data_IF_976145801033
#
_entry.id   IF_976145801033
#
_cell.length_a   1.000
_cell.length_b   1.000
_cell.length_c   1.000
_cell.angle_alpha   90.00
_cell.angle_beta   90.00
_cell.angle_gamma   90.00
#
_symmetry.space_group_name_H-M   'P 1'
#
loop_
_entity.id
_entity.type
_entity.pdbx_description
1 polymer ?
#
# COMPACT_ATOMS: atom_id res chain seq x y z
N UNK A 1 24.08 -48.03 2.13
CA UNK A 1 22.89 -46.80 1.94
C UNK A 1 23.89 -45.69 1.82
N UNK A 2 24.30 -45.44 0.36
CA UNK A 2 25.18 -43.94 0.19
C UNK A 2 24.12 -43.09 0.05
N UNK A 3 23.80 -42.05 1.04
CA UNK A 3 23.22 -40.99 0.59
C UNK A 3 24.08 -39.80 -0.08
N UNK A 4 23.45 -39.66 -1.14
CA UNK A 4 24.09 -38.46 -2.29
C UNK A 4 23.07 -37.15 -1.22
N UNK A 5 24.03 -36.08 -1.21
CA UNK A 5 23.50 -35.07 -1.09
C UNK A 5 23.78 -33.90 -2.12
N UNK A 6 22.40 -33.68 -3.08
CA UNK A 6 22.28 -32.70 -3.47
C UNK A 6 22.95 -31.67 -3.42
N UNK A 7 24.13 -31.05 -3.20
CA UNK A 7 24.00 -29.57 -3.46
C UNK A 7 23.85 -28.68 -4.56
N UNK A 8 22.91 -27.99 -3.91
CA UNK A 8 22.38 -26.72 -5.05
C UNK A 8 23.26 -25.87 -4.78
N UNK A 9 24.01 -25.58 -6.44
CA UNK A 9 24.64 -24.46 -6.28
C UNK A 9 23.85 -22.82 -5.83
N UNK A 10 24.27 -22.18 -4.54
CA UNK A 10 23.85 -21.01 -4.46
C UNK A 10 25.01 -20.16 -5.84
N UNK A 11 24.60 -19.70 -5.86
CA UNK A 11 25.14 -18.59 -6.36
C UNK A 11 25.35 -17.52 -6.11
N UNK A 12 26.78 -17.36 -5.81
CA UNK A 12 27.62 -15.81 -4.83
C UNK A 12 26.99 -15.13 -5.08
N UNK A 13 26.41 -14.18 -4.59
CA UNK A 13 26.39 -13.16 -4.83
C UNK A 13 27.37 -12.06 -5.24
N UNK A 14 27.56 -11.00 -6.29
CA UNK A 14 28.61 -10.71 -6.25
C UNK A 14 28.72 -9.15 -5.33
N UNK A 15 30.05 -9.12 -4.92
CA UNK A 15 30.33 -8.01 -3.64
C UNK A 15 29.50 -6.79 -3.94
N UNK A 16 28.98 -6.11 -4.83
CA UNK A 16 28.36 -5.23 -5.54
C UNK A 16 26.66 -5.31 -5.43
N UNK A 17 26.23 -6.53 -5.69
CA UNK A 17 24.77 -6.44 -6.33
C UNK A 17 24.09 -5.78 -4.90
N UNK A 18 24.11 -6.21 -3.74
CA UNK A 18 23.54 -5.85 -2.90
C UNK A 18 23.50 -4.26 -3.00
N UNK A 19 24.70 -3.65 -2.97
CA UNK A 19 24.62 -1.84 -3.20
C UNK A 19 23.44 -1.62 -4.69
N UNK A 20 24.09 -1.93 -5.66
CA UNK A 20 23.67 -1.98 -6.81
C UNK A 20 21.55 -2.16 -6.48
N UNK A 21 21.39 -2.78 -6.15
CA UNK A 21 19.97 -3.65 -5.84
C UNK A 21 19.44 -3.10 -4.85
N UNK A 22 19.98 -2.25 -4.01
CA UNK A 22 19.19 -1.17 -3.06
C UNK A 22 19.01 0.27 -3.84
N UNK A 23 20.17 0.58 -4.18
CA UNK A 23 19.87 1.89 -5.39
C UNK A 23 18.87 1.61 -6.88
N UNK A 24 18.53 0.22 -7.15
CA UNK A 24 17.22 -0.17 -7.77
C UNK A 24 16.43 0.17 -7.27
N UNK A 25 16.16 -0.55 -6.13
CA UNK A 25 14.88 -0.16 -4.99
C UNK A 25 14.45 1.04 -4.61
N UNK A 26 15.25 1.86 -4.41
CA UNK A 26 14.77 3.10 -3.84
C UNK A 26 14.62 4.05 -5.40
N UNK A 27 14.95 3.53 -6.22
CA UNK A 27 14.55 4.48 -7.68
C UNK A 27 13.71 3.75 -8.14
N UNK A 28 13.25 2.45 -8.02
CA UNK A 28 11.78 2.14 -8.40
C UNK A 28 10.58 2.24 -7.72
N UNK A 29 10.98 1.98 -6.48
CA UNK A 29 9.61 1.76 -5.58
C UNK A 29 9.42 3.82 -4.80
N UNK A 30 10.43 4.25 -4.73
CA UNK A 30 10.60 5.83 -3.84
C UNK A 30 10.41 6.95 -5.23
N UNK A 31 11.22 6.49 -6.34
CA UNK A 31 11.48 7.57 -6.83
C UNK A 31 10.63 7.27 -8.40
N UNK A 32 10.64 6.32 -8.97
CA UNK A 32 9.87 6.40 -10.10
C UNK A 32 8.02 6.00 -9.70
N UNK A 33 7.17 5.65 -8.18
CA UNK A 33 6.20 5.69 -8.21
C UNK A 33 5.99 6.97 -7.49
N UNK A 34 6.82 7.76 -6.72
CA UNK A 34 6.45 8.88 -6.93
C UNK A 34 6.58 10.02 -8.03
N UNK A 35 6.48 9.40 -9.17
CA UNK A 35 6.45 10.66 -10.19
C UNK A 35 7.69 11.37 -10.85
N UNK A 36 9.01 11.04 -9.68
CA UNK A 36 10.50 11.78 -9.72
C UNK A 36 11.37 10.97 -10.80
N UNK A 37 10.52 10.90 -11.98
CA UNK A 37 11.25 10.34 -13.32
C UNK A 37 13.16 10.50 -13.39
N UNK A 38 13.34 11.97 -12.90
CA UNK A 38 14.97 12.51 -13.06
C UNK A 38 15.22 11.97 -11.84
N UNK A 39 14.95 11.90 -10.90
CA UNK A 39 16.13 10.97 -9.61
C UNK A 39 16.10 9.46 -9.82
N UNK A 40 15.25 9.06 -10.46
CA UNK A 40 14.77 7.04 -10.48
C UNK A 40 16.27 7.14 -11.72
N UNK A 41 16.05 8.26 -12.83
CA UNK A 41 17.14 7.84 -13.86
C UNK A 41 18.66 7.81 -13.44
N UNK A 42 18.72 8.92 -12.27
CA UNK A 42 20.19 9.33 -11.85
C UNK A 42 20.42 7.97 -10.60
N UNK A 43 19.69 7.88 -9.92
CA UNK A 43 19.82 6.45 -8.64
C UNK A 43 20.08 5.35 -9.85
N UNK A 44 19.77 5.10 -10.82
CA UNK A 44 19.75 3.87 -11.39
C UNK A 44 21.39 4.07 -12.68
N UNK A 45 21.63 4.91 -12.79
CA UNK A 45 22.76 5.38 -13.33
C UNK A 45 24.05 5.17 -12.58
N UNK A 46 23.57 5.75 -11.55
CA UNK A 46 24.75 5.49 -10.33
C UNK A 46 24.94 3.99 -9.49
N UNK A 47 23.27 3.24 -9.83
CA UNK A 47 23.66 1.55 -9.64
C UNK A 47 24.70 0.81 -10.76
N UNK A 48 24.01 1.45 -12.10
CA UNK A 48 25.09 0.66 -13.24
C UNK A 48 26.69 0.82 -13.08
N UNK A 49 26.99 2.27 -12.42
CA UNK A 49 28.25 2.73 -12.30
C UNK A 49 28.66 2.15 -11.02
N UNK A 50 28.00 1.62 -9.79
CA UNK A 50 28.54 0.91 -9.09
C UNK A 50 28.97 -0.40 -9.61
N UNK A 51 28.41 -1.05 -10.10
CA UNK A 51 28.48 -2.34 -11.05
C UNK A 51 29.72 -2.74 -11.40
N UNK A 52 30.10 -1.57 -12.40
CA UNK A 52 31.18 -1.33 -13.33
C UNK A 52 31.33 -2.41 -14.52
N UNK A 53 32.44 -2.79 -15.02
CA UNK A 53 32.21 -3.91 -15.79
C UNK A 53 32.26 -5.09 -15.75
N UNK A 54 32.18 -5.88 -14.27
CA UNK A 54 32.65 -7.32 -13.81
C UNK A 54 32.18 -7.06 -12.28
N UNK A 55 31.22 -6.30 -11.54
CA UNK A 55 31.16 -6.20 -10.10
C UNK A 55 29.69 -6.49 -9.67
N UNK A 56 28.82 -6.61 -10.72
CA UNK A 56 27.56 -7.08 -10.37
C UNK A 56 27.66 -8.34 -11.51
N UNK A 57 26.33 -9.63 -10.91
CA UNK A 57 25.94 -10.58 -11.65
C UNK A 57 25.54 -10.19 -13.01
N UNK A 58 25.00 -10.64 -13.84
CA UNK A 58 24.50 -10.85 -14.73
C UNK A 58 23.21 -10.21 -14.82
N UNK A 59 22.20 -11.34 -14.43
CA UNK A 59 20.58 -11.09 -13.59
C UNK A 59 20.87 -9.36 -13.11
N UNK A 60 21.72 -8.89 -12.32
CA UNK A 60 21.72 -7.71 -11.64
C UNK A 60 21.42 -6.19 -12.49
N UNK A 61 22.58 -6.64 -13.82
CA UNK A 61 22.82 -5.99 -14.81
C UNK A 61 21.76 -5.83 -15.59
N UNK A 62 20.99 -6.89 -15.91
CA UNK A 62 19.62 -6.94 -16.75
C UNK A 62 18.80 -6.54 -16.46
N UNK A 63 18.17 -6.57 -15.21
CA UNK A 63 17.20 -6.22 -13.84
C UNK A 63 17.70 -4.52 -13.96
N UNK A 64 18.62 -3.83 -14.43
CA UNK A 64 19.19 -2.36 -14.01
C UNK A 64 19.02 -1.41 -15.28
N UNK A 65 19.50 -2.28 -16.52
CA UNK A 65 18.99 -1.87 -17.53
C UNK A 65 18.23 -2.14 -18.06
N UNK A 66 16.25 -2.77 -17.39
CA UNK A 66 15.36 -3.31 -17.51
C UNK A 66 14.54 -1.78 -17.40
N UNK A 67 14.84 -1.61 -15.86
CA UNK A 67 14.37 -0.75 -14.83
C UNK A 67 14.71 0.57 -15.43
N UNK A 68 15.86 0.88 -15.96
CA UNK A 68 16.23 2.28 -16.66
C UNK A 68 15.27 2.74 -17.89
N UNK A 69 15.24 1.40 -18.64
CA UNK A 69 14.50 1.49 -19.68
C UNK A 69 13.06 2.25 -20.06
N UNK A 70 12.79 1.14 -18.18
CA UNK A 70 10.98 1.61 -17.92
C UNK A 70 10.45 3.31 -18.07
N UNK A 71 12.06 3.53 -16.57
CA UNK A 71 12.42 4.96 -16.82
C UNK A 71 12.09 5.85 -17.98
N UNK A 72 13.09 5.63 -19.09
CA UNK A 72 13.01 6.33 -20.05
C UNK A 72 11.61 6.37 -21.06
N UNK A 73 11.25 5.45 -20.97
CA UNK A 73 10.16 5.02 -21.97
C UNK A 73 8.54 5.59 -21.02
N UNK A 74 8.43 5.06 -20.34
CA UNK A 74 7.06 5.24 -19.83
C UNK A 74 6.96 6.83 -18.60
N UNK A 75 8.10 6.84 -18.05
CA UNK A 75 8.69 8.01 -17.19
C UNK A 75 8.78 9.39 -17.78
N UNK A 76 10.21 9.30 -18.63
CA UNK A 76 10.45 10.41 -19.26
C UNK A 76 10.26 10.83 -21.12
N UNK A 77 9.83 9.96 -21.39
CA UNK A 77 9.38 10.05 -22.70
C UNK A 77 10.45 9.61 -23.79
N UNK A 78 11.69 9.26 -23.48
CA UNK A 78 12.58 9.04 -24.60
C UNK A 78 12.65 7.69 -24.82
N UNK A 79 11.59 7.50 -25.66
CA UNK A 79 11.82 5.74 -26.32
C UNK A 79 12.75 5.58 -27.01
N UNK A 80 13.48 6.12 -27.56
CA UNK A 80 14.71 5.80 -28.35
C UNK A 80 16.14 5.68 -27.17
N UNK A 81 16.48 6.00 -26.45
CA UNK A 81 16.75 5.88 -24.82
C UNK A 81 16.58 4.37 -24.51
N UNK A 82 15.10 4.36 -23.93
CA UNK A 82 14.63 3.21 -23.71
C UNK A 82 14.79 1.93 -24.29
N UNK A 83 14.82 1.85 -25.64
CA UNK A 83 14.79 0.75 -26.43
C UNK A 83 15.93 0.44 -26.43
N UNK A 84 17.15 1.35 -26.17
CA UNK A 84 18.92 1.21 -25.94
C UNK A 84 19.51 0.27 -25.09
N UNK A 85 18.12 0.88 -23.45
CA UNK A 85 18.75 -0.09 -22.26
C UNK A 85 17.79 -1.12 -22.23
N UNK A 86 16.58 -1.07 -23.06
CA UNK A 86 16.21 -2.78 -23.44
C UNK A 86 16.75 -3.25 -23.88
N UNK A 87 17.59 -3.33 -25.51
CA UNK A 87 18.33 -4.07 -25.74
C UNK A 87 19.57 -4.40 -24.87
N UNK A 88 19.90 -3.56 -23.97
CA UNK A 88 21.01 -3.90 -22.92
C UNK A 88 21.06 -4.89 -21.86
N UNK A 89 19.61 -4.94 -21.71
CA UNK A 89 18.77 -5.64 -20.89
C UNK A 89 18.80 -7.11 -21.30
N UNK A 90 18.12 -7.29 -22.20
CA UNK A 90 18.04 -8.57 -22.82
C UNK A 90 19.61 -9.15 -23.26
N UNK A 91 20.31 -8.37 -24.04
CA UNK A 91 21.57 -8.58 -23.77
C UNK A 91 22.51 -9.51 -22.96
N UNK A 92 22.21 -8.74 -21.52
CA UNK A 92 22.46 -9.21 -20.41
C UNK A 92 22.07 -10.29 -19.81
N UNK A 93 20.90 -10.57 -20.28
CA UNK A 93 19.82 -11.88 -19.69
C UNK A 93 18.85 -11.86 -20.92
N UNK A 94 19.20 -13.17 -21.95
CA UNK A 94 17.68 -13.14 -22.70
C UNK A 94 16.58 -13.62 -22.01
N UNK A 95 17.12 -14.46 -20.89
CA UNK A 95 15.58 -14.92 -20.15
C UNK A 95 14.93 -14.09 -19.06
N UNK A 96 15.25 -12.75 -19.43
CA UNK A 96 15.05 -11.42 -18.67
C UNK A 96 13.58 -11.31 -18.66
N UNK A 97 12.40 -11.29 -17.93
CA UNK A 97 11.37 -10.82 -18.12
C UNK A 97 11.02 -9.50 -17.80
N UNK A 98 9.97 -8.82 -18.49
CA UNK A 98 9.42 -7.57 -17.51
C UNK A 98 8.66 -8.01 -16.07
N UNK A 99 9.05 -6.58 -15.47
CA UNK A 99 8.30 -6.39 -14.37
C UNK A 99 7.03 -6.35 -14.04
N UNK A 100 5.92 -6.66 -13.90
CA UNK A 100 4.57 -7.06 -14.08
C UNK A 100 4.47 -5.51 -13.43
N UNK A 101 4.69 -5.20 -12.30
CA UNK A 101 4.36 -3.60 -11.65
C UNK A 101 4.62 -2.43 -12.32
N UNK A 102 5.87 -2.62 -13.03
CA UNK A 102 6.30 -1.58 -14.01
C UNK A 102 6.34 -1.41 -15.31
N UNK A 103 5.68 -2.62 -15.84
CA UNK A 103 5.14 -2.75 -17.64
C UNK A 103 3.56 -2.26 -17.44
N UNK A 104 3.94 -1.40 -19.20
CA UNK A 104 2.84 -0.82 -19.71
C UNK A 104 2.74 -1.21 -20.94
N UNK A 105 2.03 -1.12 -21.70
CA UNK A 105 1.44 -1.41 -23.47
C UNK A 105 2.91 -0.81 -23.84
N UNK A 106 3.37 0.27 -23.46
CA UNK A 106 4.92 1.11 -24.30
C UNK A 106 5.83 0.78 -23.86
N UNK A 107 5.94 -0.32 -22.35
CA UNK A 107 7.05 -0.55 -22.19
C UNK A 107 7.23 -2.00 -22.78
N UNK A 108 6.40 -2.99 -22.95
CA UNK A 108 6.05 -4.25 -23.78
C UNK A 108 6.30 -4.43 -25.03
N UNK A 109 5.62 -3.35 -25.69
CA UNK A 109 5.88 -3.01 -27.00
C UNK A 109 7.57 -2.74 -27.46
N UNK A 110 8.22 -2.15 -26.91
CA UNK A 110 9.71 -1.91 -27.03
C UNK A 110 10.64 -2.97 -26.13
N UNK A 111 9.98 -4.03 -25.47
CA UNK A 111 10.58 -5.34 -24.89
C UNK A 111 10.45 -5.61 -26.06
N UNK A 112 9.24 -6.28 -26.52
CA UNK A 112 9.39 -7.32 -28.19
C UNK A 112 10.42 -6.55 -29.61
N UNK A 113 10.27 -5.77 -29.51
CA UNK A 113 10.99 -4.56 -30.40
C UNK A 113 12.62 -5.05 -30.05
N UNK A 114 13.00 -5.29 -28.75
CA UNK A 114 13.88 -5.09 -28.58
C UNK A 114 14.59 -6.70 -28.41
N UNK A 115 14.02 -7.73 -29.20
CA UNK A 115 14.27 -9.19 -29.03
C UNK A 115 13.24 -10.18 -27.81
N UNK A 116 12.85 -9.25 -26.97
CA UNK A 116 12.35 -9.61 -25.60
C UNK A 116 11.42 -10.84 -25.74
N UNK A 117 11.06 -12.43 -25.42
CA UNK A 117 10.29 -12.90 -25.70
C UNK A 117 8.76 -12.85 -25.39
N UNK A 118 7.57 -12.67 -26.58
CA UNK A 118 6.33 -12.50 -26.16
C UNK A 118 5.62 -12.35 -24.41
N UNK A 119 5.65 -11.25 -24.15
CA UNK A 119 4.44 -12.20 -23.19
C UNK A 119 3.35 -12.33 -23.29
N UNK A 120 3.37 -14.04 -23.52
CA UNK A 120 1.43 -14.42 -24.07
C UNK A 120 1.06 -14.16 -22.48
N UNK A 121 -0.15 -13.67 -22.54
CA UNK A 121 -1.16 -13.82 -21.40
C UNK A 121 -0.94 -15.05 -20.65
N UNK A 122 -0.84 -14.87 -19.64
CA UNK A 122 -0.64 -16.62 -18.70
C UNK A 122 -2.27 -16.95 -18.81
N UNK A 123 -2.46 -17.77 -19.51
CA UNK A 123 -3.58 -18.75 -19.73
C UNK A 123 -4.61 -18.79 -18.27
N UNK A 124 -5.56 -18.31 -18.24
CA UNK A 124 -6.18 -18.77 -17.27
C UNK A 124 -6.18 -20.01 -17.02
N UNK A 125 -5.75 -20.72 -16.20
CA UNK A 125 -5.49 -22.18 -15.92
C UNK A 125 -6.86 -22.69 -15.92
N UNK A 126 -7.36 -23.19 -17.52
CA UNK A 126 -8.55 -23.80 -17.40
C UNK A 126 -8.14 -25.33 -17.83
N UNK A 127 -8.33 -25.94 -16.37
CA UNK A 127 -8.10 -27.30 -16.08
C UNK A 127 -9.06 -28.15 -16.68
N UNK A 128 -8.19 -28.44 -17.90
CA UNK A 128 -9.00 -29.47 -18.75
C UNK A 128 -8.14 -30.48 -18.28
N UNK A 129 -9.49 -31.43 -17.27
CA UNK A 129 -9.50 -32.71 -16.93
C UNK A 129 -10.22 -33.69 -17.99
N UNK A 130 -9.01 -34.69 -18.11
CA UNK A 130 -9.31 -35.25 -19.58
C UNK A 130 -10.81 -36.10 -18.86
N UNK A 131 -11.74 -36.01 -20.16
CA UNK A 131 -13.07 -36.79 -20.45
C UNK A 131 -12.50 -38.36 -20.66
N UNK A 132 -12.42 -39.00 -19.49
CA UNK A 132 -12.81 -40.27 -19.40
C UNK A 132 -14.76 -40.67 -19.83
N UNK A 133 -14.78 -41.49 -21.44
CA UNK A 133 -16.05 -41.64 -21.74
C UNK A 133 -16.80 -42.52 -20.29
N UNK A 134 -17.91 -42.33 -19.92
CA UNK A 134 -18.80 -42.70 -19.24
C UNK A 134 -20.18 -42.09 -19.26
N UNK A 135 -21.06 -42.98 -19.51
CA UNK A 135 -22.77 -42.69 -20.15
C UNK A 135 -23.75 -42.27 -19.00
N UNK A 136 -23.54 -40.95 -18.55
CA UNK A 136 -24.81 -40.42 -18.19
C UNK A 136 -25.09 -39.04 -18.10
N UNK A 137 -26.06 -38.50 -18.37
CA UNK A 137 -26.40 -36.83 -19.05
C UNK A 137 -26.49 -36.46 -17.58
N UNK A 138 -25.49 -35.78 -17.25
CA UNK A 138 -25.53 -34.87 -16.47
C UNK A 138 -26.67 -33.27 -16.68
N UNK A 139 -27.71 -33.38 -16.08
CA UNK A 139 -28.43 -32.26 -16.49
C UNK A 139 -28.10 -30.84 -16.07
N UNK A 140 -27.62 -30.08 -17.40
CA UNK A 140 -27.17 -28.93 -17.82
C UNK A 140 -27.14 -28.30 -16.59
N UNK A 141 -25.91 -27.57 -15.91
CA UNK A 141 -26.17 -26.58 -14.66
C UNK A 141 -27.59 -25.74 -15.16
N UNK A 142 -28.10 -25.58 -14.00
CA UNK A 142 -29.66 -24.91 -13.89
C UNK A 142 -28.91 -23.45 -13.87
N UNK A 143 -29.23 -22.38 -14.52
CA UNK A 143 -28.72 -21.16 -15.17
C UNK A 143 -28.83 -20.66 -13.73
N UNK A 144 -28.25 -19.80 -13.01
CA UNK A 144 -28.22 -19.28 -11.89
C UNK A 144 -29.44 -18.68 -11.93
N UNK A 145 -30.33 -18.86 -11.30
CA UNK A 145 -31.42 -17.75 -11.24
C UNK A 145 -31.09 -16.76 -10.62
N UNK A 146 -31.20 -15.83 -11.53
CA UNK A 146 -30.13 -14.37 -10.89
C UNK A 146 -31.81 -13.63 -9.46
N UNK A 147 -30.96 -13.82 -8.53
CA UNK A 147 -31.78 -13.58 -7.26
C UNK A 147 -31.88 -12.27 -6.93
N UNK A 148 -32.50 -11.76 -8.70
CA UNK A 148 -33.38 -10.22 -8.14
C UNK A 148 -33.05 -8.62 -7.04
N UNK A 149 -31.96 -8.70 -7.16
CA UNK A 149 -31.01 -7.12 -6.38
C UNK A 149 -30.03 -6.68 -7.07
N UNK A 150 -29.51 -5.83 -6.67
CA UNK A 150 -29.03 -4.75 -7.21
C UNK A 150 -27.67 -5.85 -7.50
N UNK A 151 -26.66 -5.44 -8.36
CA UNK A 151 -25.14 -6.28 -8.50
C UNK A 151 -24.16 -4.72 -8.52
N UNK A 152 -24.42 -3.98 -8.33
CA UNK A 152 -23.47 -2.89 -8.39
C UNK A 152 -23.60 -1.84 -7.48
N UNK A 153 -22.89 -1.63 -6.30
CA UNK A 153 -23.31 -0.70 -5.37
C UNK A 153 -22.73 0.56 -5.32
N UNK A 154 -22.97 2.14 -5.01
CA UNK A 154 -21.73 2.86 -4.84
C UNK A 154 -22.12 3.20 -3.42
N UNK A 155 -20.89 3.36 -2.75
CA UNK A 155 -21.69 3.94 -1.18
C UNK A 155 -20.73 5.73 -1.13
N UNK A 156 -21.21 6.12 -0.27
CA UNK A 156 -20.08 7.51 0.31
C UNK A 156 -20.10 7.02 1.94
N UNK A 157 -19.06 7.36 2.15
CA UNK A 157 -18.83 7.09 3.82
C UNK A 157 -18.05 8.22 4.31
N UNK A 158 -18.53 8.34 5.57
CA UNK A 158 -16.89 9.05 6.57
C UNK A 158 -16.63 8.21 7.92
N UNK A 159 -15.23 7.99 8.00
CA UNK A 159 -14.19 7.33 8.56
C UNK A 159 -13.86 8.11 9.55
N UNK A 160 -13.94 8.10 10.75
CA UNK A 160 -13.07 8.35 12.43
C UNK A 160 -11.88 7.61 12.30
N UNK A 161 -11.09 7.42 12.49
CA UNK A 161 -9.72 6.56 12.91
C UNK A 161 -9.27 6.95 14.28
N UNK A 162 -8.85 6.46 15.25
CA UNK A 162 -8.46 6.43 16.31
C UNK A 162 -7.49 5.19 15.92
N UNK A 163 -5.96 5.95 17.23
CA UNK A 163 -4.87 5.21 17.05
C UNK A 163 -4.59 4.61 18.25
N UNK A 164 -4.17 3.40 18.51
CA UNK A 164 -3.40 2.81 19.44
C UNK A 164 -2.12 2.99 20.02
N UNK A 165 -1.98 3.71 21.33
CA UNK A 165 -0.41 4.23 21.56
C UNK A 165 -0.20 3.55 22.32
N UNK A 166 1.56 2.89 22.28
CA UNK A 166 2.07 1.91 23.44
C UNK A 166 2.57 3.14 24.47
N UNK A 167 2.77 2.82 25.52
CA UNK A 167 3.26 3.67 26.55
C UNK A 167 4.58 3.96 26.09
N UNK A 168 5.43 5.20 26.08
CA UNK A 168 6.82 5.80 25.79
C UNK A 168 6.91 6.72 26.93
N UNK A 169 8.42 7.18 26.65
CA UNK A 169 9.26 7.91 28.10
C UNK A 169 9.99 9.05 27.12
N UNK A 170 9.90 8.93 25.53
CA UNK A 170 10.39 9.76 24.76
C UNK A 170 9.96 10.12 23.79
N UNK A 171 8.58 10.75 23.93
CA UNK A 171 8.05 11.26 22.63
C UNK A 171 8.45 11.92 22.05
N UNK A 172 9.13 12.93 21.97
CA UNK A 172 10.38 13.93 20.73
C UNK A 172 11.27 14.01 20.97
N UNK A 173 12.34 12.47 21.49
CA UNK A 173 13.18 12.72 21.50
C UNK A 173 14.43 11.95 20.50
N UNK A 174 13.89 12.04 18.93
CA UNK A 174 14.87 11.93 17.67
C UNK A 174 15.26 10.68 17.76
N UNK A 175 14.29 9.64 18.04
CA UNK A 175 14.60 8.24 17.04
C UNK A 175 12.96 7.73 17.26
N UNK A 176 11.80 8.21 17.95
CA UNK A 176 10.79 7.80 17.74
C UNK A 176 9.79 8.00 16.81
N UNK A 177 8.62 7.25 16.28
CA UNK A 177 7.79 6.93 15.30
C UNK A 177 6.94 8.50 15.58
N UNK A 178 7.11 9.63 16.37
CA UNK A 178 6.47 11.00 17.12
C UNK A 178 7.28 12.29 16.05
N UNK A 179 6.68 13.02 15.73
CA UNK A 179 6.85 14.54 14.80
C UNK A 179 6.22 15.44 16.01
N UNK A 180 6.83 16.22 16.56
CA UNK A 180 6.61 17.11 17.70
C UNK A 180 6.76 18.34 17.01
N UNK A 181 5.73 19.49 17.14
CA UNK A 181 5.29 21.05 16.78
C UNK A 181 5.22 21.50 18.26
N UNK A 182 5.72 23.13 17.89
CA UNK A 182 5.85 24.13 18.86
C UNK A 182 5.15 25.29 18.02
N UNK A 183 3.63 24.93 18.14
CA UNK A 183 3.27 26.14 17.32
C UNK A 183 2.88 26.08 16.13
N UNK A 184 3.03 25.12 15.72
CA UNK A 184 3.09 24.42 14.36
C UNK A 184 4.02 24.63 13.60
N UNK A 185 5.55 25.06 14.15
CA UNK A 185 6.91 24.58 13.95
C UNK A 185 7.16 23.53 14.07
N UNK A 186 8.14 22.57 12.89
CA UNK A 186 8.37 21.33 13.86
C UNK A 186 9.73 21.32 14.90
N UNK A 187 9.56 20.77 15.62
CA UNK A 187 10.29 21.31 16.73
C UNK A 187 11.45 19.90 16.80
N UNK A 188 12.82 20.20 16.24
CA UNK A 188 13.60 19.26 16.30
C UNK A 188 15.30 19.21 17.09
N UNK A 189 14.73 20.02 18.27
CA UNK A 189 15.58 20.08 19.54
C UNK A 189 15.52 19.17 20.57
N UNK A 190 16.39 18.43 21.02
CA UNK A 190 16.38 17.28 21.97
C UNK A 190 15.63 18.40 23.61
N UNK A 191 14.99 17.59 23.92
CA UNK A 191 14.06 18.06 25.16
C UNK A 191 14.86 17.73 26.59
N UNK A 192 15.69 18.93 26.94
CA UNK A 192 15.94 18.13 28.41
C UNK A 192 14.94 18.12 29.45
N UNK A 193 15.31 16.86 30.27
CA UNK A 193 14.20 16.59 30.74
C UNK A 193 13.18 16.03 31.10
N UNK A 194 12.75 14.61 31.42
CA UNK A 194 11.92 13.76 31.27
C UNK A 194 10.98 13.98 31.63
N UNK A 195 10.44 14.56 32.58
CA UNK A 195 9.61 14.27 33.31
C UNK A 195 8.09 14.60 32.55
N UNK A 196 7.87 15.27 31.52
CA UNK A 196 6.68 15.58 30.93
C UNK A 196 6.55 14.98 29.59
N UNK A 197 7.28 14.38 29.21
CA UNK A 197 7.78 13.27 27.72
C UNK A 197 7.46 11.93 27.38
N UNK A 198 6.33 11.76 28.60
CA UNK A 198 5.93 10.45 28.67
C UNK A 198 4.60 10.54 27.89
N UNK A 199 4.29 9.11 27.33
CA UNK A 199 2.82 8.93 27.08
C UNK A 199 2.63 7.30 27.68
N UNK A 200 1.49 7.51 28.51
CA UNK A 200 0.53 6.57 28.70
C UNK A 200 -0.12 5.89 27.62
N UNK A 201 -0.20 4.27 27.56
CA UNK A 201 -0.86 3.47 26.25
C UNK A 201 -2.13 3.99 26.52
N UNK A 202 -2.86 3.89 25.90
CA UNK A 202 -4.09 4.45 24.90
C UNK A 202 -4.52 4.31 24.02
N UNK A 203 -5.52 5.11 23.37
CA UNK A 203 -6.21 5.30 22.17
C UNK A 203 -6.30 6.89 22.16
N UNK A 204 -6.09 7.36 20.86
CA UNK A 204 -6.42 8.73 20.56
C UNK A 204 -7.07 9.00 19.39
N UNK A 205 -7.77 9.89 18.87
CA UNK A 205 -8.27 10.57 18.00
C UNK A 205 -7.05 11.06 16.92
N UNK A 206 -7.33 9.91 15.73
CA UNK A 206 -6.30 10.17 14.47
C UNK A 206 -7.13 11.18 13.21
N UNK A 207 -6.72 10.65 12.20
CA UNK A 207 -7.28 11.33 10.47
C UNK A 207 -8.73 11.12 10.34
N UNK A 208 -9.45 11.65 9.81
CA UNK A 208 -10.99 11.27 9.21
C UNK A 208 -10.55 11.05 7.91
N UNK A 209 -11.76 10.35 7.47
CA UNK A 209 -11.85 10.56 5.92
C UNK A 209 -13.19 10.58 5.14
N UNK A 210 -13.66 11.33 4.14
CA UNK A 210 -14.50 10.85 3.54
C UNK A 210 -13.76 9.94 2.31
N UNK A 211 -15.09 8.82 2.21
CA UNK A 211 -14.68 7.73 1.03
C UNK A 211 -15.78 7.25 0.23
N UNK A 212 -15.56 7.37 -0.93
CA UNK A 212 -16.49 6.62 -1.83
C UNK A 212 -16.04 6.17 -2.40
N UNK A 213 -17.09 4.68 -2.52
CA UNK A 213 -17.34 3.25 -2.86
C UNK A 213 -17.32 2.97 -3.53
N UNK A 214 -17.19 1.77 -4.27
CA UNK A 214 -17.84 0.70 -5.68
C UNK A 214 -17.62 -0.79 -5.11
N UNK A 215 -18.88 -1.44 -4.85
CA UNK A 215 -18.29 -2.96 -4.46
C UNK A 215 -19.78 -3.38 -5.58
N UNK A 216 -19.10 -5.02 -6.06
CA UNK A 216 -19.68 -5.66 -6.79
C UNK A 216 -20.19 -6.98 -6.33
N UNK A 217 -21.59 -7.36 -6.32
CA UNK A 217 -22.02 -8.69 -5.93
C UNK A 217 -21.61 -9.86 -6.67
N UNK A 218 -21.14 -10.84 -6.26
CA UNK A 218 -20.62 -11.91 -6.57
C UNK A 218 -21.48 -13.28 -5.80
N UNK A 219 -22.28 -13.98 -6.47
CA UNK A 219 -23.28 -14.52 -5.87
C UNK A 219 -24.30 -13.89 -5.04
N UNK A 220 -24.34 -14.74 -4.39
CA UNK A 220 -25.28 -14.23 -3.30
C UNK A 220 -25.14 -13.14 -2.02
N UNK A 221 -24.15 -13.78 -1.20
CA UNK A 221 -23.12 -13.27 -0.07
C UNK A 221 -22.13 -12.96 -0.48
N UNK A 222 -21.21 -12.41 -1.52
CA UNK A 222 -19.53 -12.08 -1.46
C UNK A 222 -19.80 -10.50 -2.51
N UNK A 223 -19.38 -9.50 -1.66
CA UNK A 223 -18.98 -7.98 -2.80
C UNK A 223 -17.58 -8.32 -2.84
N UNK A 224 -17.04 -7.40 -3.77
CA UNK A 224 -15.84 -7.30 -4.10
C UNK A 224 -15.93 -6.09 -4.55
N UNK A 225 -14.99 -5.09 -3.74
CA UNK A 225 -15.17 -3.81 -4.47
C UNK A 225 -13.39 -3.01 -3.97
N UNK A 226 -13.89 -1.61 -4.68
CA UNK A 226 -12.67 -0.60 -3.73
C UNK A 226 -13.22 0.83 -3.24
N UNK A 227 -12.46 1.42 -2.28
CA UNK A 227 -12.51 2.81 -2.06
C UNK A 227 -12.00 3.37 -2.12
N UNK A 228 -12.25 4.75 -2.38
CA UNK A 228 -11.33 5.79 -2.71
C UNK A 228 -11.46 7.00 -1.63
N UNK A 229 -10.40 7.97 -1.69
CA UNK A 229 -11.36 9.31 -0.96
C UNK A 229 -9.73 9.85 -0.40
N UNK A 230 -10.19 10.89 0.43
CA UNK A 230 -9.72 12.22 1.33
C UNK A 230 -9.65 12.06 2.99
N UNK A 231 -8.13 12.05 3.22
CA UNK A 231 -8.25 12.22 4.94
C UNK A 231 -7.74 13.25 5.07
N UNK A 232 -8.23 13.76 6.10
CA UNK A 232 -8.61 15.27 7.03
C UNK A 232 -7.65 14.85 8.24
N UNK A 233 -6.97 15.85 8.66
CA UNK A 233 -6.36 16.01 10.44
C UNK A 233 -5.41 14.83 10.49
N UNK A 234 -4.58 14.92 9.27
CA UNK A 234 -2.91 14.37 9.83
C UNK A 234 -1.97 15.71 10.33
N UNK A 235 -0.86 14.96 10.46
CA UNK A 235 0.41 15.81 10.63
C UNK A 235 0.65 17.25 10.00
N UNK A 236 0.85 18.44 10.43
CA UNK A 236 1.61 19.36 10.20
C UNK A 236 3.10 18.84 8.83
N UNK A 237 2.98 19.63 8.09
CA UNK A 237 4.46 19.31 7.26
C UNK A 237 5.58 19.84 8.15
N UNK A 238 6.46 19.46 8.10
CA UNK A 238 7.37 19.33 8.76
C UNK A 238 8.13 20.24 7.47
N UNK A 239 8.87 21.23 8.33
CA UNK A 239 10.07 22.05 7.79
C UNK A 239 11.45 21.60 7.76
N UNK A 240 11.51 20.22 8.30
CA UNK A 240 12.88 19.55 8.42
C UNK A 240 12.82 18.84 6.80
N UNK A 241 13.79 18.87 6.36
CA UNK A 241 14.22 17.95 5.43
C UNK A 241 14.51 16.33 5.60
N UNK A 242 13.69 15.44 5.01
CA UNK A 242 13.40 13.91 5.64
C UNK A 242 12.04 13.67 5.80
N UNK A 243 11.09 14.13 6.45
CA UNK A 243 10.07 13.70 6.86
C UNK A 243 9.10 13.90 5.61
N UNK A 244 8.56 12.70 5.52
CA UNK A 244 7.43 12.91 4.42
C UNK A 244 5.91 14.03 5.25
N UNK A 245 5.46 14.26 4.10
CA UNK A 245 4.46 15.06 4.00
C UNK A 245 3.18 14.15 4.04
N UNK A 246 1.99 14.20 5.16
CA UNK A 246 1.16 13.50 5.39
C UNK A 246 0.50 13.26 3.86
N UNK A 247 0.22 11.72 3.77
CA UNK A 247 -0.58 11.33 2.67
C UNK A 247 -1.90 11.45 2.66
N UNK A 248 -2.69 12.68 2.03
CA UNK A 248 -4.14 12.86 2.74
C UNK A 248 -4.81 11.61 1.45
N UNK A 249 -4.49 10.91 0.50
CA UNK A 249 -5.60 10.08 -0.10
C UNK A 249 -5.24 8.67 0.25
N UNK A 250 -6.24 8.53 0.29
CA UNK A 250 -6.69 6.80 0.66
C UNK A 250 -7.39 6.06 -0.89
N UNK A 251 -6.66 4.82 -0.76
CA UNK A 251 -7.08 3.73 -1.92
C UNK A 251 -7.12 2.38 -1.32
N UNK A 252 -8.09 1.43 -1.40
CA UNK A 252 -8.65 0.39 -0.93
C UNK A 252 -8.81 -0.55 -1.93
N UNK A 253 -8.74 -1.84 -1.66
CA UNK A 253 -9.70 -2.86 -2.15
C UNK A 253 -9.91 -3.87 -1.34
N UNK A 254 -11.51 -4.15 -1.44
CA UNK A 254 -12.08 -4.77 -0.19
C UNK A 254 -12.80 -6.04 -0.83
N UNK A 255 -13.31 -7.18 -0.18
CA UNK A 255 -14.00 -7.98 0.00
C UNK A 255 -14.86 -8.33 1.15
N UNK A 256 -15.83 -7.91 1.15
CA UNK A 256 -17.14 -8.58 2.23
C UNK A 256 -17.68 -9.67 1.96
N UNK A 257 -17.92 -10.30 3.25
CA UNK A 257 -19.22 -11.64 2.99
C UNK A 257 -20.32 -11.05 4.41
N UNK A 258 -21.33 -10.61 3.47
CA UNK A 258 -22.38 -11.05 3.60
C UNK A 258 -23.92 -11.49 4.69
N UNK A 259 -24.05 -11.75 5.83
CA UNK A 259 -24.68 -12.91 6.22
C UNK A 259 -26.19 -13.16 5.86
N UNK A 260 -26.86 -13.97 5.76
CA UNK A 260 -28.17 -14.20 5.47
C UNK A 260 -28.48 -15.04 4.27
N UNK A 261 -29.74 -15.24 4.26
CA UNK A 261 -29.89 -16.12 2.77
C UNK A 261 -30.26 -15.24 1.40
N UNK A 262 -30.72 -14.07 1.79
CA UNK A 262 -31.01 -13.20 0.86
C UNK A 262 -30.21 -11.57 0.92
N UNK A 263 -28.97 -11.54 1.08
CA UNK A 263 -29.20 -9.95 1.86
C UNK A 263 -28.97 -8.95 1.40
N UNK A 264 -29.53 -8.85 -0.12
CA UNK A 264 -29.44 -8.15 -1.49
C UNK A 264 -30.55 -8.02 -2.05
N UNK A 265 -31.66 -8.60 -1.30
CA UNK A 265 -32.90 -8.89 -1.90
C UNK A 265 -34.60 -8.20 -0.74
N UNK A 266 -33.97 -8.64 0.19
CA UNK A 266 -35.12 -7.89 1.81
C UNK A 266 -34.20 -6.47 2.07
N UNK A 267 -35.34 -5.74 2.63
CA UNK A 267 -35.27 -5.11 3.56
C UNK A 267 -34.70 -4.87 5.09
N UNK A 268 -34.04 -4.47 5.61
CA UNK A 268 -33.79 -4.49 7.04
C UNK A 268 -32.57 -4.67 7.54
N UNK A 269 -31.75 -5.66 8.32
CA UNK A 269 -30.59 -5.40 9.15
C UNK A 269 -29.59 -6.61 8.12
N UNK A 270 -28.64 -6.11 7.25
CA UNK A 270 -27.65 -6.83 6.41
C UNK A 270 -26.57 -6.83 7.34
N UNK A 271 -25.96 -7.55 8.36
CA UNK A 271 -24.28 -7.63 9.07
C UNK A 271 -23.47 -8.79 7.44
N UNK A 272 -22.52 -7.90 7.84
CA UNK A 272 -21.47 -8.84 7.13
C UNK A 272 -19.96 -7.91 7.89
N UNK A 273 -19.04 -9.07 7.27
CA UNK A 273 -17.68 -9.04 7.84
C UNK A 273 -16.61 -9.33 6.43
N UNK A 274 -15.62 -8.86 6.55
CA UNK A 274 -14.37 -8.46 5.41
C UNK A 274 -13.20 -8.03 5.77
N UNK A 275 -11.89 -8.57 4.54
CA UNK A 275 -11.35 -8.01 4.25
C UNK A 275 -10.69 -6.66 3.86
N UNK A 276 -10.19 -6.01 3.93
CA UNK A 276 -9.31 -4.88 2.66
C UNK A 276 -7.86 -4.86 3.08
N UNK A 277 -7.12 -4.24 1.83
CA UNK A 277 -6.05 -3.70 1.57
C UNK A 277 -5.49 -2.81 0.55
N UNK A 278 -4.63 -1.57 0.93
CA UNK A 278 -4.45 -0.23 0.35
C UNK A 278 -3.47 0.69 0.77
N UNK A 279 -3.62 1.68 0.36
CA UNK A 279 -2.54 2.91 0.58
C UNK A 279 -3.87 3.77 1.16
N UNK A 280 -3.13 4.47 2.40
CA UNK A 280 -3.45 5.23 3.41
C UNK A 280 -2.81 6.03 4.43
N UNK A 281 -2.24 6.55 5.14
CA UNK A 281 -1.71 7.27 6.28
C UNK A 281 -2.61 7.82 7.63
N UNK A 282 -2.55 7.13 8.62
CA UNK A 282 -2.96 7.43 9.99
C UNK A 282 -2.27 8.25 10.58
N UNK A 283 -2.42 9.16 10.91
CA UNK A 283 -1.49 10.02 12.04
C UNK A 283 -2.41 10.54 13.39
N UNK A 284 -2.17 9.84 14.58
CA UNK A 284 -2.82 10.25 15.44
C UNK A 284 -1.78 11.50 16.37
N UNK A 285 -2.46 12.49 16.86
CA UNK A 285 -2.17 14.00 17.41
C UNK A 285 -2.32 12.91 18.95
N UNK A 286 -1.12 13.69 19.90
CA UNK A 286 -1.18 13.73 21.12
C UNK A 286 -0.39 15.05 21.80
N UNK A 287 -1.14 15.88 22.62
CA UNK A 287 -0.47 16.88 23.47
C UNK A 287 0.40 16.20 24.19
N UNK A 288 1.77 16.71 24.33
CA UNK A 288 2.57 16.40 25.29
C UNK A 288 3.15 17.59 26.11
N UNK A 289 3.24 17.29 27.11
CA UNK A 289 3.61 18.22 28.03
C UNK A 289 5.37 18.38 28.41
N UNK A 290 5.84 19.27 28.36
CA UNK A 290 7.44 19.30 28.33
C UNK A 290 7.64 20.92 28.98
N UNK A 291 9.16 20.46 29.82
CA UNK A 291 9.88 22.01 30.38
C UNK A 291 10.94 22.42 29.73
N UNK A 292 11.12 23.04 29.38
CA UNK A 292 12.08 24.29 28.18
C UNK A 292 12.86 24.74 29.53
N UNK A 293 14.26 24.26 29.21
CA UNK A 293 15.29 24.95 30.23
C UNK A 293 15.74 25.61 28.84
N UNK A 294 15.25 26.86 28.48
CA UNK A 294 16.31 27.89 27.82
C UNK A 294 17.23 28.71 28.58
N UNK A 295 18.48 28.39 28.26
CA UNK A 295 19.58 28.96 29.28
C UNK A 295 19.30 30.76 29.15
N UNK A 296 18.96 31.10 30.31
CA UNK A 296 18.46 32.47 30.22
C UNK A 296 17.30 32.35 30.68
N UNK A 297 16.26 31.71 30.84
CA UNK A 297 15.00 31.92 31.30
C UNK A 297 14.68 30.95 32.32
N UNK A 298 13.82 31.54 33.38
CA UNK A 298 13.52 31.05 34.66
C UNK A 298 13.08 29.57 34.22
N UNK A 299 13.60 28.37 34.95
CA UNK A 299 13.24 27.31 34.94
C UNK A 299 12.08 27.17 35.40
N UNK A 300 11.33 26.61 34.71
CA UNK A 300 9.74 25.93 35.39
C UNK A 300 8.67 26.74 34.58
N UNK A 301 8.96 27.33 33.14
CA UNK A 301 7.85 27.21 31.99
C UNK A 301 7.57 25.64 31.32
N UNK A 302 6.49 25.50 31.86
CA UNK A 302 5.53 24.33 31.09
C UNK A 302 5.50 24.72 29.42
N UNK A 303 5.88 24.33 28.61
CA UNK A 303 4.92 24.16 27.22
C UNK A 303 4.18 23.06 26.99
N UNK A 304 3.64 23.42 25.90
CA UNK A 304 2.77 22.02 24.91
C UNK A 304 3.22 21.63 23.94
N UNK A 305 3.59 20.60 23.56
CA UNK A 305 4.20 20.14 22.11
C UNK A 305 3.11 19.72 21.58
N UNK A 306 2.77 19.99 20.72
CA UNK A 306 2.07 18.61 19.80
C UNK A 306 2.81 17.82 19.16
N UNK A 307 2.54 16.47 19.51
CA UNK A 307 3.21 15.36 18.88
C UNK A 307 2.00 14.56 17.99
N UNK A 308 2.53 14.23 16.44
CA UNK A 308 1.75 13.06 16.02
C UNK A 308 2.64 12.28 15.63
N UNK A 309 2.03 11.21 16.23
CA UNK A 309 2.51 9.41 15.36
C UNK A 309 2.22 9.43 13.80
N UNK A 310 3.31 9.28 13.13
CA UNK A 310 3.34 8.98 11.85
C UNK A 310 3.46 7.45 11.80
N UNK A 311 2.35 6.58 10.42
CA UNK A 311 1.90 5.17 10.35
C UNK A 311 2.43 5.46 9.47
N UNK A 312 2.82 4.15 8.65
CA UNK A 312 3.05 3.53 7.38
C UNK A 312 2.06 3.65 6.65
N UNK A 313 2.23 3.57 5.48
CA UNK A 313 1.16 4.42 4.02
C UNK A 313 0.58 2.85 3.54
N UNK A 314 1.04 1.67 4.04
CA UNK A 314 0.18 0.39 3.30
C UNK A 314 -0.82 0.21 4.69
N UNK A 315 -2.02 -0.11 4.20
CA UNK A 315 -2.67 -0.72 5.44
C UNK A 315 -3.49 -2.19 4.82
N UNK A 316 -3.11 -2.86 5.88
CA UNK A 316 -4.45 -3.94 5.68
C UNK A 316 -5.36 -3.97 6.68
N UNK A 317 -6.76 -4.21 6.35
CA UNK A 317 -7.84 -3.58 8.00
C UNK A 317 -8.54 -4.98 7.96
N UNK A 318 -9.29 -5.45 8.95
CA UNK A 318 -10.28 -6.28 9.33
C UNK A 318 -11.57 -5.66 9.16
N UNK A 319 -12.65 -5.87 8.32
CA UNK A 319 -13.97 -4.93 9.19
C UNK A 319 -15.32 -5.84 9.18
N UNK A 320 -16.37 -5.55 10.20
CA UNK A 320 -17.00 -5.94 9.94
C UNK A 320 -18.39 -4.47 10.59
N UNK A 321 -19.40 -5.12 9.90
CA UNK A 321 -20.58 -4.48 9.98
C UNK A 321 -22.15 -4.67 9.89
N UNK A 322 -22.87 -3.47 9.73
CA UNK A 322 -24.18 -3.96 9.21
C UNK A 322 -24.40 -2.70 8.31
N UNK A 323 -25.34 -3.33 7.03
CA UNK A 323 -25.65 -1.82 6.40
C UNK A 323 -27.90 -2.39 7.03
N UNK A 324 -28.16 -1.17 7.28
CA UNK A 324 -29.72 -1.07 7.30
C UNK A 324 -30.44 -0.69 5.99
N UNK A 325 -31.33 -1.93 5.23
CA UNK A 325 -32.15 -1.65 4.15
C UNK A 325 -33.13 -0.41 4.39
N UNK A 326 -33.25 0.43 3.77
CA UNK A 326 -34.59 1.27 3.82
C UNK A 326 -35.39 0.60 2.76
N UNK A 327 -34.84 0.25 1.55
CA UNK A 327 -35.41 -0.09 0.48
C UNK A 327 -34.44 -1.68 -0.09
N UNK A 328 -34.73 -2.35 -0.88
CA UNK A 328 -33.82 -2.97 -1.59
C UNK A 328 -32.40 -2.73 -2.06
N UNK A 329 -32.40 -1.19 -2.71
CA UNK A 329 -31.38 -0.37 -3.02
C UNK A 329 -30.68 0.38 -2.72
N UNK A 330 -31.07 0.92 -1.26
CA UNK A 330 -30.86 2.21 -0.11
C UNK A 330 -30.66 1.63 0.86
N UNK A 331 -29.21 1.78 1.81
CA UNK A 331 -29.24 1.64 3.23
C UNK A 331 -27.79 2.40 3.71
N UNK A 332 -28.19 2.20 4.89
CA UNK A 332 -27.75 3.30 5.89
C UNK A 332 -26.07 2.37 6.53
N UNK A 333 -24.91 2.25 6.02
CA UNK A 333 -23.94 1.40 6.96
C UNK A 333 -23.52 1.96 8.00
N UNK A 334 -23.27 1.39 8.46
CA UNK A 334 -22.36 1.44 10.37
C UNK A 334 -20.94 0.23 9.63
N UNK A 335 -19.79 0.44 10.14
CA UNK A 335 -18.67 -0.20 10.27
C UNK A 335 -18.14 0.09 11.48
N UNK A 336 -17.28 -1.04 11.57
CA UNK A 336 -15.94 -0.66 12.38
C UNK A 336 -14.87 -1.36 11.81
N UNK A 337 -14.01 -1.07 12.02
CA UNK A 337 -12.61 -1.45 11.37
C UNK A 337 -11.25 -1.76 12.14
N UNK A 338 -10.39 -3.14 12.16
CA UNK A 338 -9.40 -2.65 12.73
C UNK A 338 -8.09 -2.65 12.00
N UNK A 339 -7.75 -1.56 12.14
CA UNK A 339 -6.56 -1.09 10.71
C UNK A 339 -4.76 -1.55 11.52
N UNK A 340 -4.51 -2.54 10.36
CA UNK A 340 -2.58 -2.79 10.72
C UNK A 340 -2.33 -1.72 9.68
N UNK A 341 -1.40 -0.93 9.96
CA UNK A 341 -0.38 -0.35 8.99
C UNK A 341 0.99 -1.05 9.11
N UNK A 342 1.30 -1.06 7.73
CA UNK A 342 2.94 -1.62 7.39
C UNK A 342 3.82 -0.19 7.13
N UNK A 343 5.16 -0.93 7.73
CA UNK A 343 6.08 0.15 7.11
C UNK A 343 6.23 0.79 8.96
N UNK A 344 6.03 1.95 9.17
CA UNK A 344 5.76 2.39 10.45
C UNK A 344 4.73 1.84 11.00
N UNK A 345 4.83 0.30 11.81
CA UNK A 345 3.81 -0.38 12.34
C UNK A 345 2.63 0.33 13.65
N UNK A 346 1.91 -0.09 13.11
CA UNK A 346 0.95 0.57 13.88
C UNK A 346 -0.69 -0.06 13.92
N UNK A 347 -0.84 0.02 15.05
CA UNK A 347 -2.62 -0.87 15.21
C UNK A 347 -3.35 0.16 15.30
N UNK A 348 -4.53 0.59 14.59
CA UNK A 348 -5.43 1.38 14.66
C UNK A 348 -6.97 0.72 14.83
N UNK A 349 -8.48 1.57 15.24
CA UNK A 349 -9.49 1.08 14.81
C UNK A 349 -10.12 1.97 14.25
N UNK A 350 -10.97 2.09 12.98
CA UNK A 350 -11.92 3.30 12.84
C UNK A 350 -13.20 2.85 12.74
N UNK A 351 -14.19 3.80 12.99
CA UNK A 351 -15.79 3.55 12.92
C UNK A 351 -15.97 4.36 11.75
N UNK A 352 -16.68 3.87 10.92
CA UNK A 352 -17.21 4.09 9.85
C UNK A 352 -19.10 4.40 9.41
N UNK A 353 -19.30 5.92 9.03
CA UNK A 353 -20.86 5.74 9.03
C UNK A 353 -21.20 6.24 7.34
N UNK A 354 -21.68 5.50 6.39
CA UNK A 354 -22.23 5.69 5.14
C UNK A 354 -23.40 5.15 4.44
N UNK A 355 -23.81 6.15 3.47
CA UNK A 355 -24.89 5.54 3.07
C UNK A 355 -24.48 4.84 1.92
N UNK A 356 -25.20 3.40 1.37
CA UNK A 356 -24.99 2.86 0.07
C UNK A 356 -26.04 2.76 -1.35
N UNK A 357 -25.58 2.45 -2.08
CA UNK A 357 -27.00 2.79 -3.49
C UNK A 357 -26.93 1.58 -4.47
N UNK A 358 -27.68 0.65 -4.51
CA UNK A 358 -27.58 -0.17 -5.17
C UNK A 358 -27.94 0.01 -6.59
N UNK A 359 -27.23 -0.37 -7.87
CA UNK A 359 -27.64 -0.15 -9.10
C UNK A 359 -27.78 -1.40 -10.18
#
# INVERSE_FOLDING_TARGET
MLSLALACPHALAEPKDDAARALQKEAMDGDYLGTQFKAAEQKLKKALKTCGKRGCSKLALAELHRDLAVVYIAGLKKKDKGKKQMQAAIKADPALQLDPDFSTPEVEKVYEAAGGAKVEPEPEADEQIPLEDGPAAVPAPEAETDSGGAKNWLSLSFQQDLLIYGATTEVCGGGNQYQCFLQGESYSEPIYDGSGNQLRAGVGVATRRVLVGYDRRFGENITLGARLGFAFGGSPQATTPNVSAFLPLHAELRGSYWLGDKPFVEDGLRPYAGLAAGIGEVDGHVAVEFFVDEAGYQANRKSQLDAWRKTGKAIVALHAGAAYAVTPEHALLVELRLLQMLGATATGLAFNLGYTLGL
#
